data_IF_523977796260
#
_entry.id   IF_523977796260
#
_cell.length_a   1.000
_cell.length_b   1.000
_cell.length_c   1.000
_cell.angle_alpha   90.00
_cell.angle_beta   90.00
_cell.angle_gamma   90.00
#
_symmetry.space_group_name_H-M   'P 1'
#
loop_
_entity.id
_entity.type
_entity.pdbx_description
1 polymer ?
#
# COMPACT_ATOMS: atom_id res chain seq x y z
N UNK A 1 -93.52 -11.64 -24.95
CA UNK A 1 -92.98 -12.57 -23.77
C UNK A 1 -91.61 -12.00 -23.93
N UNK A 2 -90.91 -11.61 -22.93
CA UNK A 2 -89.70 -11.04 -23.08
C UNK A 2 -88.96 -12.75 -23.01
N UNK A 3 -87.50 -12.71 -23.74
CA UNK A 3 -86.34 -13.17 -22.90
C UNK A 3 -85.20 -12.86 -24.02
N UNK A 4 -84.51 -11.54 -23.15
CA UNK A 4 -83.13 -10.81 -23.40
C UNK A 4 -81.92 -12.27 -23.34
N UNK A 5 -81.37 -12.64 -24.16
CA UNK A 5 -80.06 -13.41 -24.35
C UNK A 5 -78.64 -12.49 -24.62
N UNK A 6 -78.29 -11.67 -23.37
CA UNK A 6 -76.86 -10.69 -23.61
C UNK A 6 -75.66 -11.69 -23.88
N UNK A 7 -74.82 -11.19 -24.41
CA UNK A 7 -73.65 -11.69 -25.06
C UNK A 7 -72.66 -11.60 -24.20
N UNK A 8 -72.29 -12.11 -23.04
CA UNK A 8 -71.71 -12.01 -22.27
C UNK A 8 -69.66 -11.59 -23.01
N UNK A 9 -69.42 -11.14 -23.36
CA UNK A 9 -68.01 -10.46 -23.49
C UNK A 9 -67.61 -10.96 -22.33
N UNK A 10 -66.71 -11.91 -22.69
CA UNK A 10 -65.54 -12.31 -21.33
C UNK A 10 -64.21 -11.36 -21.33
N UNK A 11 -64.14 -10.25 -20.51
CA UNK A 11 -63.13 -9.55 -20.93
C UNK A 11 -61.92 -10.13 -20.01
N UNK A 12 -61.22 -10.76 -20.11
CA UNK A 12 -59.67 -11.19 -19.31
C UNK A 12 -59.15 -9.94 -18.95
N UNK A 13 -59.79 -9.71 -17.98
CA UNK A 13 -58.90 -8.44 -17.01
C UNK A 13 -57.49 -9.50 -16.86
N UNK A 14 -56.36 -8.93 -17.54
CA UNK A 14 -55.07 -9.18 -16.98
C UNK A 14 -54.80 -8.38 -15.65
N UNK A 15 -54.70 -8.51 -14.75
CA UNK A 15 -53.97 -8.31 -13.99
C UNK A 15 -52.67 -9.23 -14.01
N UNK A 16 -52.08 -8.37 -14.62
CA UNK A 16 -49.97 -8.74 -14.21
C UNK A 16 -50.08 -8.63 -12.76
N UNK A 17 -49.65 -9.37 -12.15
CA UNK A 17 -48.83 -9.39 -10.91
C UNK A 17 -47.81 -9.42 -11.81
N UNK A 18 -46.76 -8.24 -11.40
CA UNK A 18 -45.37 -8.17 -11.69
C UNK A 18 -44.75 -8.70 -10.35
N UNK A 19 -44.17 -9.72 -10.40
CA UNK A 19 -43.68 -10.73 -9.72
C UNK A 19 -42.18 -10.61 -9.18
N UNK A 20 -41.62 -9.16 -9.57
CA UNK A 20 -40.67 -8.36 -9.16
C UNK A 20 -39.42 -9.60 -9.50
N UNK A 21 -38.85 -9.62 -10.91
CA UNK A 21 -37.55 -9.91 -10.80
C UNK A 21 -36.39 -9.58 -10.04
N UNK A 22 -36.04 -10.55 -9.01
CA UNK A 22 -34.97 -10.24 -8.73
C UNK A 22 -33.64 -10.13 -9.93
N UNK A 23 -33.28 -8.70 -10.06
CA UNK A 23 -32.22 -8.29 -10.94
C UNK A 23 -30.85 -8.39 -10.07
N UNK A 24 -30.08 -9.29 -10.38
CA UNK A 24 -28.98 -9.99 -10.13
C UNK A 24 -28.03 -8.62 -10.42
N UNK A 25 -27.69 -7.71 -9.49
CA UNK A 25 -26.85 -6.53 -10.41
C UNK A 25 -24.95 -7.23 -9.60
N UNK A 26 -24.75 -7.73 -10.72
CA UNK A 26 -23.34 -8.20 -10.49
C UNK A 26 -22.55 -7.14 -10.65
N UNK A 27 -21.92 -6.16 -9.70
CA UNK A 27 -21.03 -5.44 -9.80
C UNK A 27 -19.44 -5.94 -10.19
N UNK A 28 -19.41 -6.01 -11.66
CA UNK A 28 -18.17 -6.71 -11.76
C UNK A 28 -17.08 -5.27 -12.37
N UNK A 29 -15.82 -5.56 -11.54
CA UNK A 29 -15.16 -4.18 -11.43
C UNK A 29 -13.66 -4.70 -11.54
N UNK A 30 -12.04 -3.85 -11.64
CA UNK A 30 -11.39 -4.45 -11.40
C UNK A 30 -11.06 -5.04 -10.28
N UNK A 31 -11.35 -4.36 -9.10
CA UNK A 31 -11.27 -4.46 -7.61
C UNK A 31 -9.41 -3.75 -7.41
N UNK A 32 -9.47 -3.33 -8.15
CA UNK A 32 -7.76 -2.14 -7.50
C UNK A 32 -8.68 -0.89 -7.43
N UNK A 33 -8.21 -0.60 -6.41
CA UNK A 33 -8.70 1.00 -5.68
C UNK A 33 -7.53 1.52 -5.64
N UNK A 34 -8.21 3.31 -6.16
CA UNK A 34 -7.57 4.00 -6.22
C UNK A 34 -7.58 4.94 -4.82
N UNK A 35 -6.94 5.93 -4.29
CA UNK A 35 -7.18 6.73 -2.82
C UNK A 35 -6.84 8.10 -3.60
N UNK A 36 -7.90 8.76 -3.16
CA UNK A 36 -7.96 9.92 -3.18
C UNK A 36 -6.73 11.01 -1.88
N UNK A 37 -6.27 11.56 -3.04
CA UNK A 37 -4.91 12.46 -1.89
C UNK A 37 -5.36 13.64 -1.84
N UNK A 38 -6.36 14.55 -2.22
CA UNK A 38 -7.17 15.88 -2.42
C UNK A 38 -7.94 15.74 -0.95
N UNK A 39 -8.29 15.37 0.06
CA UNK A 39 -8.76 15.39 1.15
C UNK A 39 -7.95 15.20 2.44
N UNK A 40 -8.10 16.34 3.00
CA UNK A 40 -7.36 16.28 4.49
C UNK A 40 -8.55 15.28 5.55
N UNK A 41 -9.92 15.11 5.31
CA UNK A 41 -10.42 15.12 6.16
C UNK A 41 -11.27 13.69 6.17
N UNK A 42 -11.02 13.00 5.15
CA UNK A 42 -12.07 11.58 4.60
C UNK A 42 -11.14 11.11 3.75
N UNK A 43 -10.81 10.09 3.81
CA UNK A 43 -10.34 8.68 2.89
C UNK A 43 -11.45 8.63 2.03
N UNK A 44 -11.55 8.53 0.34
CA UNK A 44 -11.73 8.44 -0.40
C UNK A 44 -11.49 7.64 -1.66
N UNK A 45 -11.86 5.79 -0.81
CA UNK A 45 -11.33 4.71 -2.49
C UNK A 45 -12.33 4.53 -3.14
N UNK A 46 -11.80 4.86 -4.25
CA UNK A 46 -12.59 4.04 -5.77
C UNK A 46 -11.97 3.10 -6.74
N UNK A 47 -13.01 2.36 -7.43
CA UNK A 47 -12.98 1.83 -8.44
C UNK A 47 -13.85 2.32 -9.66
N UNK A 48 -12.92 2.45 -11.12
CA UNK A 48 -14.23 3.10 -12.02
C UNK A 48 -14.27 1.99 -12.86
N UNK A 49 -15.43 1.90 -14.04
CA UNK A 49 -15.79 0.97 -15.25
C UNK A 49 -16.22 2.16 -16.05
N UNK A 50 -15.45 1.14 -17.62
CA UNK A 50 -15.97 1.89 -18.64
C UNK A 50 -17.16 1.63 -19.85
N UNK A 51 -17.68 0.49 -19.20
CA UNK A 51 -18.19 0.12 -20.34
C UNK A 51 -19.22 -1.04 -19.35
N UNK A 52 -20.07 -0.06 -18.88
CA UNK A 52 -20.68 1.14 -19.00
C UNK A 52 -19.62 1.65 -17.81
N UNK A 53 -20.10 3.01 -17.67
CA UNK A 53 -19.75 4.18 -17.01
C UNK A 53 -20.17 4.21 -15.57
N UNK A 54 -19.14 3.14 -14.82
CA UNK A 54 -19.57 3.22 -13.27
C UNK A 54 -18.43 3.55 -12.76
N UNK A 55 -18.99 3.63 -11.13
CA UNK A 55 -18.14 3.80 -10.38
C UNK A 55 -18.22 2.94 -9.13
N UNK A 56 -17.94 2.48 -8.16
CA UNK A 56 -17.76 1.94 -6.37
C UNK A 56 -16.67 2.88 -5.64
N UNK A 57 -17.61 3.53 -4.40
CA UNK A 57 -16.75 4.33 -3.95
C UNK A 57 -16.68 4.08 -2.14
N UNK A 58 -15.63 4.04 -1.43
CA UNK A 58 -15.95 4.09 0.01
C UNK A 58 -15.21 5.48 0.40
N UNK A 59 -16.28 6.17 1.42
CA UNK A 59 -15.47 7.62 1.75
C UNK A 59 -15.64 7.12 3.27
N UNK A 60 -14.59 7.34 4.41
CA UNK A 60 -14.90 7.28 5.30
C UNK A 60 -13.63 8.64 6.38
N UNK A 61 -13.97 9.02 7.36
CA UNK A 61 -13.13 9.46 8.48
C UNK A 61 -11.51 9.35 8.09
N UNK A 62 -10.68 10.08 8.46
CA UNK A 62 -8.96 10.07 8.32
C UNK A 62 -8.51 10.89 9.55
N UNK A 63 -9.57 11.05 10.25
CA UNK A 63 -8.96 11.60 12.31
C UNK A 63 -8.97 10.44 12.84
N UNK A 64 -9.61 9.74 12.70
CA UNK A 64 -9.99 8.82 13.69
C UNK A 64 -8.25 7.59 13.38
N UNK A 65 -7.82 7.29 14.58
CA UNK A 65 -6.73 6.76 14.63
C UNK A 65 -6.72 4.78 13.67
N UNK A 66 -8.18 4.32 14.38
CA UNK A 66 -7.96 3.08 14.07
C UNK A 66 -8.18 2.92 12.22
N UNK A 67 -8.53 3.96 11.52
CA UNK A 67 -8.70 3.95 10.23
C UNK A 67 -7.16 4.63 9.59
N UNK A 68 -6.39 5.18 10.23
CA UNK A 68 -5.19 5.82 9.82
C UNK A 68 -4.41 4.62 9.62
N UNK A 69 -4.60 3.60 11.42
CA UNK A 69 -3.68 2.00 11.11
C UNK A 69 -4.12 1.31 9.54
N UNK A 70 -5.18 1.75 9.27
CA UNK A 70 -5.23 0.92 7.66
C UNK A 70 -4.45 1.33 6.85
N UNK A 71 -3.73 2.50 7.10
CA UNK A 71 -2.83 2.80 5.78
C UNK A 71 -1.12 3.04 6.50
N UNK A 72 -1.37 2.43 7.86
CA UNK A 72 -0.07 2.71 8.58
C UNK A 72 -0.03 2.05 9.69
N UNK A 73 -0.28 0.03 9.16
CA UNK A 73 0.14 -0.34 10.39
C UNK A 73 1.20 -0.44 11.20
N UNK A 74 0.75 -0.71 12.42
CA UNK A 74 1.80 -1.72 13.35
C UNK A 74 2.26 -2.96 13.73
N UNK A 75 1.30 -3.82 12.76
CA UNK A 75 1.14 -5.26 12.74
C UNK A 75 0.52 -5.78 12.01
N UNK A 76 1.14 -7.00 11.25
CA UNK A 76 0.57 -7.81 10.08
C UNK A 76 -0.07 -9.29 10.72
N UNK A 77 -0.92 -9.49 9.98
CA UNK A 77 -2.05 -9.12 9.27
C UNK A 77 -2.88 -7.72 10.52
N UNK A 78 -3.60 -6.70 10.40
CA UNK A 78 -3.96 -6.15 11.01
C UNK A 78 -5.41 -6.06 10.65
N UNK A 79 -5.90 -6.18 10.89
CA UNK A 79 -7.95 -5.53 10.94
C UNK A 79 -8.59 -4.28 11.46
N UNK A 80 -9.24 -3.78 10.35
CA UNK A 80 -10.34 -2.48 10.86
C UNK A 80 -11.73 -2.77 10.53
N UNK A 81 -12.73 -2.70 11.05
CA UNK A 81 -14.07 -2.59 10.55
C UNK A 81 -14.57 -1.24 10.71
N UNK A 82 -15.12 -1.02 9.50
CA UNK A 82 -16.10 -0.03 9.31
C UNK A 82 -17.81 -0.39 8.77
N UNK A 83 -18.13 0.94 9.68
CA UNK A 83 -19.95 0.00 9.44
C UNK A 83 -20.43 1.00 8.65
N UNK A 84 -21.29 0.68 7.83
CA UNK A 84 -21.74 2.00 6.69
C UNK A 84 -23.29 2.30 6.92
N UNK A 85 -23.19 3.90 7.69
CA UNK A 85 -23.67 4.61 8.37
C UNK A 85 -24.78 5.70 7.70
N UNK A 86 -24.20 5.77 6.19
CA UNK A 86 -24.81 7.02 5.37
C UNK A 86 -24.28 8.45 5.89
N UNK A 87 -23.67 8.86 7.06
CA UNK A 87 -23.26 9.75 7.64
C UNK A 87 -22.13 10.05 7.33
N UNK A 88 -21.11 8.83 7.99
CA UNK A 88 -19.81 9.25 7.77
C UNK A 88 -18.65 8.44 7.37
N UNK A 89 -19.67 7.21 7.13
CA UNK A 89 -19.29 5.68 6.10
C UNK A 89 -20.41 5.49 5.54
N UNK A 90 -19.59 6.10 4.26
CA UNK A 90 -20.21 5.62 2.78
C UNK A 90 -19.88 4.64 1.95
N UNK A 91 -20.39 3.80 1.48
CA UNK A 91 -20.31 3.29 0.34
C UNK A 91 -21.26 3.70 -0.58
N UNK A 92 -20.75 3.70 -1.98
CA UNK A 92 -21.62 4.19 -3.49
C UNK A 92 -21.73 3.46 -4.16
N UNK A 93 -22.95 3.12 -5.47
CA UNK A 93 -22.40 2.96 -6.30
C UNK A 93 -23.05 3.70 -7.48
N UNK A 94 -22.46 4.35 -8.47
CA UNK A 94 -22.69 5.21 -9.27
C UNK A 94 -22.27 5.41 -10.71
N UNK A 95 -23.60 5.25 -11.59
CA UNK A 95 -23.62 5.15 -12.90
C UNK A 95 -23.81 6.67 -13.75
N UNK A 96 -23.06 6.75 -15.08
CA UNK A 96 -22.60 8.07 -15.64
C UNK A 96 -22.95 8.07 -17.39
N UNK A 97 -23.28 9.05 -17.75
CA UNK A 97 -23.54 8.95 -19.40
C UNK A 97 -22.15 9.41 -20.00
N UNK A 98 -20.89 9.06 -19.63
CA UNK A 98 -19.69 9.58 -20.13
C UNK A 98 -18.31 8.98 -18.69
N UNK A 99 -17.43 9.37 -19.34
CA UNK A 99 -16.46 8.70 -18.54
C UNK A 99 -16.11 9.69 -17.25
N UNK A 100 -16.26 8.64 -15.68
CA UNK A 100 -16.29 9.02 -14.35
C UNK A 100 -14.88 9.13 -14.59
N UNK A 101 -13.14 8.65 -15.17
CA UNK A 101 -12.00 8.70 -14.21
C UNK A 101 -11.33 10.02 -14.01
N UNK A 102 -12.22 11.17 -14.92
CA UNK A 102 -11.80 12.21 -14.51
C UNK A 102 -12.78 13.08 -13.69
N UNK A 103 -13.90 12.55 -12.83
CA UNK A 103 -14.59 13.13 -11.96
C UNK A 103 -14.42 13.26 -10.87
N UNK A 104 -13.59 11.47 -10.57
CA UNK A 104 -13.61 11.33 -9.04
C UNK A 104 -11.88 12.13 -8.91
N UNK A 105 -11.78 12.93 -7.36
CA UNK A 105 -10.75 13.55 -7.03
C UNK A 105 -10.33 14.92 -7.77
N UNK A 106 -11.09 15.37 -9.10
CA UNK A 106 -10.65 16.14 -9.61
C UNK A 106 -11.15 17.45 -8.96
N UNK A 107 -9.91 18.79 -8.96
CA UNK A 107 -10.10 20.24 -8.11
C UNK A 107 -11.40 20.92 -9.70
N UNK A 108 -11.21 20.45 -10.84
CA UNK A 108 -11.79 20.80 -11.48
C UNK A 108 -12.84 19.56 -12.34
N UNK A 109 -13.80 18.95 -11.73
CA UNK A 109 -14.12 17.92 -12.77
C UNK A 109 -15.24 18.26 -14.57
N UNK A 110 -15.28 17.06 -15.43
CA UNK A 110 -15.19 17.24 -16.62
C UNK A 110 -16.77 17.67 -16.81
N UNK A 111 -17.10 18.80 -17.58
CA UNK A 111 -18.32 19.65 -17.58
C UNK A 111 -19.18 18.59 -18.51
N UNK A 112 -18.98 17.56 -18.91
CA UNK A 112 -19.66 16.62 -19.85
C UNK A 112 -20.48 15.32 -19.69
N UNK A 113 -19.50 15.30 -18.18
CA UNK A 113 -19.55 13.54 -17.46
C UNK A 113 -21.13 13.83 -16.39
N UNK A 114 -22.17 13.74 -16.35
CA UNK A 114 -22.89 13.85 -15.51
C UNK A 114 -23.42 12.55 -14.99
N UNK A 115 -23.56 12.41 -13.43
CA UNK A 115 -24.46 11.28 -12.77
C UNK A 115 -25.79 11.17 -13.17
N UNK A 116 -25.85 9.94 -13.43
CA UNK A 116 -27.16 9.23 -14.33
C UNK A 116 -28.01 8.65 -12.66
N UNK A 117 -27.22 8.03 -12.10
CA UNK A 117 -27.62 7.16 -10.95
C UNK A 117 -26.57 7.14 -9.54
N UNK A 118 -27.51 7.67 -8.47
CA UNK A 118 -26.47 7.65 -7.41
C UNK A 118 -27.26 6.97 -6.02
N UNK A 119 -26.59 5.61 -6.38
CA UNK A 119 -27.12 4.68 -4.85
C UNK A 119 -25.63 4.72 -3.75
N UNK A 120 -26.62 5.19 -2.79
CA UNK A 120 -26.02 4.91 -1.62
C UNK A 120 -26.25 3.20 -1.06
N UNK A 121 -25.26 2.99 -0.44
CA UNK A 121 -25.53 1.61 0.57
C UNK A 121 -26.48 2.20 1.83
N UNK A 122 -27.66 1.31 2.03
CA UNK A 122 -28.11 1.50 3.54
C UNK A 122 -27.90 0.86 4.57
N UNK A 123 -27.12 -0.16 4.83
CA UNK A 123 -26.33 -0.77 5.32
C UNK A 123 -24.89 -1.86 4.90
N UNK A 124 -24.45 -2.09 5.55
CA UNK A 124 -23.27 -2.93 5.30
C UNK A 124 -21.81 -3.19 6.53
N UNK A 125 -21.06 -3.41 6.11
CA UNK A 125 -19.91 -3.82 6.89
C UNK A 125 -18.65 -4.34 6.01
N UNK A 126 -17.72 -2.87 5.96
CA UNK A 126 -16.34 -3.23 5.30
C UNK A 126 -15.50 -3.52 6.30
N UNK A 127 -14.59 -5.03 5.69
CA UNK A 127 -13.76 -5.36 6.79
C UNK A 127 -11.91 -5.43 6.24
N UNK A 128 -11.28 -3.67 6.18
CA UNK A 128 -9.94 -3.79 5.52
C UNK A 128 -8.92 -4.40 6.30
N UNK A 129 -8.33 -5.34 5.47
CA UNK A 129 -7.10 -6.26 6.51
C UNK A 129 -5.85 -5.84 5.18
N UNK A 130 -4.83 -5.41 6.31
CA UNK A 130 -3.53 -4.99 6.13
C UNK A 130 -2.92 -5.66 6.22
N UNK A 131 -1.97 -5.95 5.44
CA UNK A 131 -0.82 -6.69 5.34
C UNK A 131 0.98 -6.06 4.75
N UNK A 132 1.75 -6.48 5.69
CA UNK A 132 3.09 -6.17 4.92
C UNK A 132 3.99 -6.78 5.04
N UNK A 133 5.20 -7.71 4.32
CA UNK A 133 5.97 -8.45 4.51
C UNK A 133 7.48 -7.79 4.54
N UNK A 134 7.56 -7.21 3.25
CA UNK A 134 9.07 -6.26 3.60
C UNK A 134 8.63 -4.82 2.70
N UNK A 135 9.04 -4.24 4.12
CA UNK A 135 8.32 -2.67 4.14
C UNK A 135 8.84 -1.54 3.29
N UNK A 136 10.32 -1.42 3.29
CA UNK A 136 10.70 -0.68 2.48
C UNK A 136 11.32 -0.93 1.34
N UNK A 137 10.94 -2.32 0.88
CA UNK A 137 11.15 -3.17 -0.52
C UNK A 137 13.12 -3.69 -0.61
N UNK A 138 13.47 -3.40 0.55
CA UNK A 138 14.75 -3.50 0.24
C UNK A 138 15.59 -5.12 -0.05
N UNK A 139 14.48 -6.12 0.25
CA UNK A 139 14.75 -7.88 0.13
C UNK A 139 14.66 -8.12 1.24
N UNK A 140 14.87 -7.45 2.28
CA UNK A 140 15.20 -8.18 3.58
C UNK A 140 13.44 -8.58 3.82
N UNK A 141 12.94 -9.08 4.60
CA UNK A 141 11.23 -9.28 4.87
C UNK A 141 11.42 -8.44 6.36
N UNK A 142 10.54 -7.66 6.97
CA UNK A 142 10.74 -6.83 7.88
C UNK A 142 10.68 -8.14 9.66
N UNK A 143 10.66 -9.11 9.23
CA UNK A 143 10.56 -9.71 10.11
C UNK A 143 11.51 -10.35 10.59
N UNK A 144 12.73 -10.59 9.85
CA UNK A 144 14.45 -10.49 10.23
C UNK A 144 14.99 -9.58 9.96
N UNK A 145 14.54 -7.87 10.36
CA UNK A 145 15.41 -6.86 10.38
C UNK A 145 15.32 -6.53 11.82
N UNK A 146 14.48 -6.96 12.65
CA UNK A 146 14.27 -7.06 13.84
C UNK A 146 15.06 -7.88 15.19
N UNK A 147 15.86 -7.72 15.64
CA UNK A 147 16.62 -8.54 16.93
C UNK A 147 15.58 -9.11 17.50
N UNK A 148 14.45 -8.56 17.97
CA UNK A 148 13.40 -8.88 18.65
C UNK A 148 13.76 -9.10 20.59
N UNK A 149 14.05 -8.28 20.99
CA UNK A 149 15.30 -8.25 22.29
C UNK A 149 13.85 -8.29 22.76
N UNK A 150 12.56 -7.61 22.67
CA UNK A 150 11.66 -7.92 23.92
C UNK A 150 10.73 -8.97 23.32
N UNK A 151 10.71 -9.99 22.56
CA UNK A 151 10.69 -10.88 22.26
C UNK A 151 8.35 -11.43 22.06
N UNK A 152 8.50 -10.26 21.27
CA UNK A 152 7.15 -10.13 20.71
C UNK A 152 6.87 -10.49 19.36
N UNK A 153 7.95 -10.66 18.50
CA UNK A 153 7.77 -10.69 17.39
C UNK A 153 7.19 -10.37 16.40
N UNK A 154 7.44 -9.36 17.04
CA UNK A 154 6.68 -7.79 16.08
C UNK A 154 7.61 -6.52 15.93
N UNK A 155 8.01 -6.51 14.61
CA UNK A 155 9.75 -5.40 14.35
C UNK A 155 9.15 -3.78 14.18
N UNK A 156 7.73 -3.42 15.29
CA UNK A 156 7.18 -1.79 15.53
C UNK A 156 7.20 -1.83 16.33
N UNK A 157 7.51 -2.90 17.40
CA UNK A 157 7.41 -2.99 19.14
C UNK A 157 9.13 -2.91 19.43
N UNK A 158 9.61 -1.99 19.97
CA UNK A 158 10.52 -1.78 20.57
C UNK A 158 11.61 -1.96 19.58
N UNK A 159 11.77 -1.82 18.16
CA UNK A 159 12.47 -2.02 17.35
C UNK A 159 13.99 -2.11 17.29
N UNK A 160 14.65 -2.50 16.28
CA UNK A 160 16.27 -1.85 15.99
C UNK A 160 16.20 -1.40 15.17
N UNK A 161 17.36 -0.48 15.67
CA UNK A 161 17.81 1.05 14.62
C UNK A 161 18.90 0.95 14.73
N UNK A 162 20.05 0.45 13.97
CA UNK A 162 21.15 0.09 13.43
C UNK A 162 22.21 1.24 13.95
N UNK A 163 21.54 2.18 12.67
CA UNK A 163 22.36 3.34 13.41
C UNK A 163 22.31 4.65 14.04
N UNK A 164 21.01 4.58 14.87
CA UNK A 164 20.18 5.09 16.22
C UNK A 164 19.44 6.27 15.11
N UNK A 165 19.47 6.43 13.96
CA UNK A 165 18.77 7.39 13.44
C UNK A 165 17.35 8.29 13.60
N UNK A 166 16.62 6.69 14.46
CA UNK A 166 15.26 7.00 14.49
C UNK A 166 14.00 6.41 13.65
N UNK A 167 14.99 6.02 12.48
CA UNK A 167 14.54 5.66 11.72
C UNK A 167 14.43 3.28 11.95
N UNK A 168 13.49 3.31 12.05
CA UNK A 168 13.97 1.29 12.71
C UNK A 168 14.01 0.36 11.17
N UNK A 169 15.43 -0.46 11.60
CA UNK A 169 15.81 -1.06 9.66
C UNK A 169 14.40 -1.73 8.92
N UNK A 170 13.90 -2.55 9.60
CA UNK A 170 12.60 -2.73 9.29
C UNK A 170 11.57 -1.92 7.94
N UNK A 171 11.85 -0.22 8.20
CA UNK A 171 11.55 0.54 7.25
C UNK A 171 12.71 1.36 6.76
N UNK A 172 13.81 1.05 7.04
CA UNK A 172 15.02 2.20 6.58
C UNK A 172 15.30 1.16 5.05
N UNK A 173 16.06 1.95 4.81
CA UNK A 173 16.94 1.65 2.92
C UNK A 173 18.18 1.93 3.54
N UNK A 174 18.44 1.74 4.08
CA UNK A 174 20.25 2.09 4.65
C UNK A 174 20.48 2.17 5.97
N UNK A 175 20.24 0.60 6.40
CA UNK A 175 20.17 0.57 7.82
C UNK A 175 21.33 1.11 9.14
N UNK A 176 22.50 1.36 7.96
CA UNK A 176 23.71 1.73 8.77
C UNK A 176 24.08 3.27 8.60
N UNK A 177 23.45 3.64 8.03
CA UNK A 177 23.34 4.63 7.20
C UNK A 177 24.80 5.29 6.24
N UNK A 178 25.73 4.44 5.93
CA UNK A 178 26.74 4.78 5.12
C UNK A 178 26.78 5.20 3.78
N UNK A 179 25.24 5.47 3.15
CA UNK A 179 25.45 5.74 1.89
C UNK A 179 25.10 4.18 0.91
N UNK A 180 25.26 3.21 1.03
CA UNK A 180 25.28 1.99 0.42
C UNK A 180 23.93 1.73 0.94
N UNK A 181 22.76 1.06 -0.02
CA UNK A 181 21.47 0.77 0.27
C UNK A 181 21.49 -0.45 0.65
N UNK A 182 20.62 -0.85 1.63
CA UNK A 182 20.87 -2.43 2.40
C UNK A 182 20.28 -3.20 1.00
N UNK A 183 19.60 -2.85 -0.06
CA UNK A 183 19.12 -3.80 -1.06
C UNK A 183 20.69 -3.91 -2.07
N UNK A 184 21.91 -3.13 -2.14
CA UNK A 184 22.50 -3.02 -2.75
C UNK A 184 24.10 -3.98 -2.09
N UNK A 185 23.57 -4.26 -1.03
CA UNK A 185 24.57 -4.40 0.02
C UNK A 185 24.52 -6.50 0.30
N UNK A 186 23.85 -6.89 -0.50
CA UNK A 186 24.42 -8.23 -0.76
C UNK A 186 23.85 -9.34 0.21
N UNK A 187 23.23 -8.58 0.93
CA UNK A 187 22.07 -9.59 2.63
C UNK A 187 21.99 -11.06 1.79
N UNK A 188 21.98 -11.43 0.86
CA UNK A 188 21.41 -12.78 0.17
C UNK A 188 20.35 -13.38 0.71
N UNK A 189 18.99 -13.08 1.42
CA UNK A 189 18.06 -13.33 2.17
C UNK A 189 17.43 -14.80 1.30
N UNK A 190 17.41 -15.71 1.90
CA UNK A 190 16.43 -16.56 1.52
C UNK A 190 15.63 -17.51 2.51
N UNK A 191 14.06 -18.02 2.05
CA UNK A 191 13.42 -18.53 3.30
C UNK A 191 14.28 -19.63 4.01
N UNK A 192 14.73 -20.11 3.08
CA UNK A 192 15.84 -21.70 3.42
C UNK A 192 17.39 -21.13 4.73
N UNK A 193 17.57 -20.05 4.16
CA UNK A 193 18.89 -19.67 4.83
C UNK A 193 18.88 -18.62 5.55
N UNK A 194 17.60 -17.79 5.76
CA UNK A 194 17.81 -16.70 6.53
C UNK A 194 18.33 -15.80 5.95
N UNK A 195 18.93 -14.83 6.63
CA UNK A 195 20.49 -13.89 6.28
C UNK A 195 21.88 -14.59 6.72
N UNK A 196 21.87 -16.01 7.00
CA UNK A 196 23.30 -16.93 7.28
C UNK A 196 23.93 -16.67 6.19
N UNK A 197 23.79 -16.10 5.29
CA UNK A 197 24.80 -15.62 3.69
C UNK A 197 24.62 -14.32 3.29
N UNK A 198 24.55 -13.44 4.29
CA UNK A 198 24.32 -12.28 4.00
C UNK A 198 26.46 -11.88 4.24
N UNK A 199 26.62 -10.63 3.35
CA UNK A 199 28.12 -10.41 3.35
C UNK A 199 28.66 -10.14 4.35
N UNK A 200 29.59 -10.10 4.52
CA UNK A 200 30.46 -9.80 6.10
C UNK A 200 32.30 -9.88 5.02
N UNK A 201 32.07 -8.49 5.03
CA UNK A 201 33.43 -8.78 4.06
C UNK A 201 34.97 -8.50 4.34
N UNK A 202 34.84 -7.94 6.20
CA UNK A 202 35.86 -7.90 7.14
C UNK A 202 35.86 -9.53 7.80
N UNK A 203 34.79 -10.47 8.09
CA UNK A 203 34.38 -11.06 9.04
C UNK A 203 34.33 -11.06 10.38
N UNK A 204 34.14 -9.85 10.81
CA UNK A 204 33.65 -9.52 12.33
C UNK A 204 32.33 -10.33 12.44
N UNK A 205 31.44 -10.83 11.91
CA UNK A 205 30.37 -10.91 12.66
C UNK A 205 28.74 -10.13 11.89
N UNK A 206 29.12 -8.65 11.80
CA UNK A 206 28.38 -8.02 10.77
C UNK A 206 28.06 -7.92 9.74
N UNK A 207 27.39 -8.39 9.12
CA UNK A 207 27.07 -8.11 7.63
C UNK A 207 26.88 -6.91 7.39
N UNK A 208 27.39 -6.94 6.27
CA UNK A 208 27.90 -5.51 5.49
C UNK A 208 26.64 -4.29 5.56
N UNK A 209 25.25 -4.73 4.95
CA UNK A 209 24.53 -4.27 5.47
C UNK A 209 24.13 -3.50 6.50
N UNK A 210 24.78 -3.57 7.84
CA UNK A 210 24.29 -3.19 8.80
C UNK A 210 25.93 -3.03 9.93
N UNK A 211 26.69 -2.83 9.29
CA UNK A 211 27.96 -2.01 9.42
C UNK A 211 28.72 -0.91 8.66
N UNK A 212 29.24 -0.08 9.44
CA UNK A 212 29.59 1.11 8.61
C UNK A 212 30.70 1.41 8.40
N UNK A 213 31.95 -0.03 8.68
CA UNK A 213 33.14 0.19 7.90
C UNK A 213 33.27 -1.03 7.53
N UNK A 214 32.22 -1.78 6.26
CA UNK A 214 32.21 -3.00 5.81
C UNK A 214 33.85 -3.88 5.23
N UNK A 215 34.72 -3.33 5.17
CA UNK A 215 35.87 -4.15 5.11
C UNK A 215 36.90 -3.88 6.17
N UNK A 216 36.43 -3.02 7.24
CA UNK A 216 37.61 -3.33 8.51
C UNK A 216 38.82 -2.39 8.23
N UNK A 217 38.77 -1.39 7.49
CA UNK A 217 40.28 -0.53 7.09
C UNK A 217 40.19 0.50 8.18
N UNK A 218 38.82 1.24 9.07
CA UNK A 218 39.01 1.92 9.83
C UNK A 218 38.98 3.31 8.79
N UNK A 219 38.09 3.59 7.77
CA UNK A 219 37.75 4.62 7.29
C UNK A 219 36.39 3.86 6.93
N UNK A 220 35.44 4.63 7.38
CA UNK A 220 33.80 4.33 7.28
C UNK A 220 33.39 4.74 5.73
N UNK A 221 32.81 3.52 6.04
CA UNK A 221 32.17 3.28 4.46
C UNK A 221 31.60 4.88 3.14
N UNK A 222 30.76 5.30 4.26
CA UNK A 222 30.37 6.49 3.78
C UNK A 222 31.55 8.04 3.18
N UNK A 223 32.77 7.51 3.34
CA UNK A 223 34.04 8.71 3.65
C UNK A 223 34.85 8.03 2.32
N UNK A 224 34.23 7.51 1.94
CA UNK A 224 34.86 6.47 0.56
C UNK A 224 34.45 6.46 -0.83
N UNK A 225 33.70 8.05 -1.05
CA UNK A 225 33.36 8.07 -1.69
C UNK A 225 34.26 9.28 -2.85
N UNK A 226 35.49 8.73 -3.50
CA UNK A 226 36.45 9.52 -4.14
C UNK A 226 36.31 10.76 -4.86
N UNK A 227 35.12 10.78 -5.40
CA UNK A 227 34.79 11.54 -6.66
C UNK A 227 33.98 12.37 -6.55
N UNK A 228 32.82 12.12 -4.92
CA UNK A 228 31.73 13.18 -4.35
C UNK A 228 30.44 12.78 -5.12
N UNK A 229 30.03 11.43 -5.90
CA UNK A 229 29.29 11.44 -6.74
C UNK A 229 27.95 10.99 -5.87
N UNK A 230 28.26 10.34 -4.81
CA UNK A 230 27.16 9.61 -3.95
C UNK A 230 26.99 8.08 -4.56
N UNK A 231 27.85 7.62 -5.15
CA UNK A 231 27.84 5.91 -5.38
C UNK A 231 29.08 5.49 -5.37
N UNK A 232 29.14 5.07 -4.17
CA UNK A 232 30.31 3.90 -3.60
C UNK A 232 30.69 3.01 -4.45
N UNK A 233 29.95 2.47 -4.98
CA UNK A 233 30.00 1.07 -6.03
C UNK A 233 31.36 1.55 -7.09
N UNK A 234 31.11 2.84 -7.51
CA UNK A 234 32.01 3.31 -8.98
C UNK A 234 33.46 3.86 -8.04
N UNK A 235 34.06 3.79 -6.70
CA UNK A 235 34.86 4.46 -6.65
C UNK A 235 35.86 3.02 -6.21
N UNK A 236 37.30 3.17 -6.67
CA UNK A 236 38.48 2.07 -6.86
C UNK A 236 39.51 2.39 -6.61
N UNK A 237 40.42 1.69 -5.35
CA UNK A 237 41.62 2.03 -5.33
C UNK A 237 42.87 1.63 -6.62
N UNK A 238 42.98 2.52 -7.48
CA UNK A 238 44.00 1.89 -8.23
C UNK A 238 45.58 1.20 -7.85
N UNK A 239 45.49 1.21 -6.79
CA UNK A 239 46.94 0.85 -6.04
C UNK A 239 46.64 -0.09 -5.69
N UNK A 240 45.54 -0.80 -5.25
CA UNK A 240 45.05 -1.64 -4.73
C UNK A 240 45.24 -3.22 -5.67
N UNK A 241 45.69 -4.76 -4.79
CA UNK A 241 45.99 -5.52 -5.29
C UNK A 241 44.82 -6.60 -6.22
N UNK A 242 43.51 -5.72 -5.71
CA UNK A 242 42.73 -6.47 -6.18
C UNK A 242 41.52 -5.30 -6.90
N UNK A 243 42.46 -5.40 -8.18
CA UNK A 243 41.61 -4.28 -8.94
C UNK A 243 40.44 -4.30 -9.42
N UNK A 244 39.29 -3.29 -9.22
CA UNK A 244 37.50 -2.89 -9.04
C UNK A 244 36.86 -4.03 -8.43
N UNK A 245 37.44 -4.05 -6.94
CA UNK A 245 36.73 -4.03 -5.85
C UNK A 245 36.33 -2.50 -5.37
N UNK A 246 35.16 -2.32 -4.83
CA UNK A 246 35.06 -0.73 -4.75
C UNK A 246 35.42 -0.63 -3.60
N UNK A 247 36.05 0.87 -3.11
CA UNK A 247 36.95 0.98 -1.87
C UNK A 247 36.75 0.68 -0.87
N UNK A 248 34.97 0.90 -0.41
CA UNK A 248 34.18 0.32 0.90
C UNK A 248 34.32 -1.46 0.65
N UNK A 249 34.87 -2.07 -0.09
CA UNK A 249 34.89 -3.49 -0.03
C UNK A 249 35.80 -4.01 0.00
N UNK A 250 37.48 -2.71 -0.06
CA UNK A 250 38.84 -3.33 -0.03
C UNK A 250 40.00 -3.02 0.91
N UNK A 251 39.92 -3.51 1.85
CA UNK A 251 40.91 -3.01 3.47
C UNK A 251 41.78 -3.01 2.86
N UNK A 252 42.41 -2.23 1.91
CA UNK A 252 43.85 -1.64 1.76
C UNK A 252 43.48 -0.28 1.43
N UNK A 253 42.03 0.06 0.86
CA UNK A 253 41.81 1.33 0.22
C UNK A 253 41.73 2.32 1.23
N UNK A 254 42.53 3.05 2.51
CA UNK A 254 42.50 3.19 3.80
C UNK A 254 42.59 4.98 3.71
N UNK A 255 42.29 5.28 2.21
CA UNK A 255 42.05 7.47 2.03
C UNK A 255 40.91 7.23 2.13
N UNK A 256 40.76 8.50 3.48
CA UNK A 256 39.72 9.28 3.68
C UNK A 256 39.09 10.14 2.57
N UNK A 257 37.47 10.34 2.12
CA UNK A 257 37.21 11.47 1.62
C UNK A 257 35.74 11.76 2.15
N UNK A 258 36.08 12.54 3.72
CA UNK A 258 34.81 13.40 3.98
C UNK A 258 34.26 14.20 3.35
N UNK A 259 32.33 13.83 3.77
CA UNK A 259 31.34 14.26 3.16
C UNK A 259 30.49 14.17 4.44
N UNK A 260 30.63 15.90 4.95
CA UNK A 260 29.64 15.50 6.47
C UNK A 260 28.21 16.37 5.78
N UNK A 261 27.86 16.24 4.13
CA UNK A 261 26.28 16.49 3.75
C UNK A 261 25.55 15.96 3.78
N UNK A 262 24.40 16.50 5.48
CA UNK A 262 23.77 16.19 6.14
C UNK A 262 22.61 15.47 4.67
N UNK A 263 22.13 14.41 4.52
CA UNK A 263 21.10 13.86 3.98
C UNK A 263 19.83 13.27 4.69
N UNK A 264 18.94 14.61 4.48
CA UNK A 264 17.55 13.51 5.38
C UNK A 264 17.12 12.74 5.00
N UNK A 265 16.96 11.53 6.07
CA UNK A 265 16.76 10.39 6.15
C UNK A 265 15.38 10.15 5.70
N UNK A 266 14.28 9.34 4.57
CA UNK A 266 13.29 9.13 4.12
C UNK A 266 12.92 8.37 3.85
N UNK A 267 12.01 6.99 4.71
CA UNK A 267 11.69 6.19 3.90
C UNK A 267 10.13 6.11 3.73
N UNK A 268 10.03 5.10 2.73
CA UNK A 268 8.61 4.30 2.03
C UNK A 268 8.67 3.00 2.80
N UNK A 269 7.19 2.98 2.87
CA UNK A 269 6.60 1.96 3.12
C UNK A 269 5.80 1.51 2.48
N UNK A 270 5.57 -0.27 2.15
CA UNK A 270 4.72 -0.63 1.25
C UNK A 270 4.10 -1.82 1.74
N UNK A 271 2.44 -1.32 1.84
CA UNK A 271 1.90 -2.07 2.48
C UNK A 271 0.74 -2.36 1.46
N UNK A 272 -0.13 -4.00 1.55
CA UNK A 272 -1.36 -4.57 0.86
C UNK A 272 -2.61 -4.21 2.20
N UNK A 273 -3.60 -3.54 1.05
CA UNK A 273 -5.06 -2.91 1.82
C UNK A 273 -5.90 -4.07 0.94
N UNK A 274 -6.74 -5.24 1.63
CA UNK A 274 -8.11 -5.78 0.87
C UNK A 274 -9.12 -5.43 1.90
N UNK A 275 -9.70 -4.22 0.96
CA UNK A 275 -11.32 -4.37 1.22
C UNK A 275 -12.52 -4.94 1.04
N UNK A 276 -12.88 -6.38 2.06
CA UNK A 276 -13.78 -6.99 1.90
C UNK A 276 -15.50 -6.00 2.51
N UNK A 277 -16.20 -6.65 1.66
CA UNK A 277 -17.46 -5.92 1.63
C UNK A 277 -18.72 -6.53 1.76
N UNK A 278 -18.82 -6.97 2.67
CA UNK A 278 -19.88 -8.11 3.37
C UNK A 278 -21.00 -8.39 4.51
N UNK A 279 -22.21 -8.37 4.73
CA UNK A 279 -23.25 -8.04 3.81
C UNK A 279 -23.41 -6.32 3.45
N UNK A 280 -23.95 -5.82 1.91
CA UNK A 280 -24.02 -5.12 1.22
C UNK A 280 -25.48 -4.66 1.11
N UNK A 281 -26.45 -3.73 1.26
CA UNK A 281 -27.37 -3.37 0.93
C UNK A 281 -27.76 -1.94 0.69
N UNK A 282 -28.24 -2.39 -0.97
CA UNK A 282 -28.92 -1.11 -1.55
C UNK A 282 -30.37 -0.76 -1.32
N UNK A 283 -30.95 0.68 -1.14
CA UNK A 283 -32.04 1.13 -1.04
C UNK A 283 -32.79 0.72 -2.53
N UNK A 284 -33.75 -0.26 -2.23
CA UNK A 284 -34.24 -1.26 -3.55
C UNK A 284 -34.44 0.16 -4.58
N UNK A 285 -33.92 -0.59 -5.80
CA UNK A 285 -34.17 0.38 -6.89
C UNK A 285 -35.57 0.36 -7.72
N UNK A 286 -36.79 1.13 -7.12
CA UNK A 286 -37.80 1.07 -7.53
C UNK A 286 -37.42 1.78 -8.95
N UNK A 287 -37.55 0.75 -9.92
CA UNK A 287 -37.86 1.25 -11.19
C UNK A 287 -39.12 1.51 -11.46
N UNK A 288 -39.89 2.83 -11.52
CA UNK A 288 -41.25 2.74 -11.93
C UNK A 288 -41.55 2.23 -13.46
#
# INVERSE_FOLDING_TARGET
>A
MRNLFYLLSFTLLFTACDDGDIIDVSLDFNKTLKLCEQSSTDYLLYDTKADPYETLSLLFPSDIAANQDIFNPTQTPDTTKLIINNSTIKFNYRTYDGDPANLLCALVPDPNTHIVSDNFATSGTVTAITTFVDDDQDGIPSAFEDANLDLDDNPATNPTDTDGDGIPDYIDADDDNDNVLTINEHHNYSEADGLSLAQDTDGDLIPDYLDDDDDGDGVITRFEDENGNGILSDDFDEESATPNIPRYLDNTAVVSYPNDVFKPNTYKRYITVDFKIEPISFEVLNID
#
